data_IF_443243407273
#
_entry.id   IF_443243407273
#
_cell.length_a   1.000
_cell.length_b   1.000
_cell.length_c   1.000
_cell.angle_alpha   90.00
_cell.angle_beta   90.00
_cell.angle_gamma   90.00
#
_symmetry.space_group_name_H-M   'P 1'
#
loop_
_entity.id
_entity.type
_entity.pdbx_description
1 polymer ?
#
# COMPACT_ATOMS: atom_id res chain seq x y z
N UNK A 1 -2.97 -0.58 -12.63
CA UNK A 1 -2.03 0.49 -13.30
C UNK A 1 -1.31 0.67 -12.11
N UNK A 2 -1.74 0.92 -10.82
CA UNK A 2 -0.63 1.40 -9.30
C UNK A 2 0.83 0.49 -9.28
N UNK A 3 -0.03 -0.97 -9.43
CA UNK A 3 0.98 -2.29 -9.43
C UNK A 3 2.15 -2.39 -10.19
N UNK A 4 2.20 -1.68 -11.15
CA UNK A 4 3.03 -1.97 -12.00
C UNK A 4 4.30 -0.61 -11.83
N UNK A 5 3.26 0.72 -11.12
CA UNK A 5 4.13 1.51 -11.26
C UNK A 5 4.96 1.06 -10.04
N UNK A 6 4.22 0.76 -8.76
CA UNK A 6 5.07 0.78 -7.41
C UNK A 6 6.27 -0.36 -8.17
N UNK A 7 5.75 -1.63 -8.76
CA UNK A 7 7.27 -2.54 -9.32
C UNK A 7 8.40 -1.99 -9.50
N UNK A 8 7.81 -1.03 -10.54
CA UNK A 8 8.34 -0.04 -11.38
C UNK A 8 10.00 0.81 -10.35
N UNK A 9 8.85 1.22 -9.37
CA UNK A 9 9.75 1.74 -8.34
C UNK A 9 10.45 1.34 -7.37
N UNK A 10 10.56 0.19 -6.78
CA UNK A 10 11.03 -0.77 -6.24
C UNK A 10 12.07 -1.34 -6.77
N UNK A 11 12.34 -1.80 -8.46
CA UNK A 11 13.21 -1.61 -8.87
C UNK A 11 13.81 -0.99 -9.33
N UNK A 12 13.72 0.20 -9.70
CA UNK A 12 14.55 1.65 -9.78
C UNK A 12 13.58 2.68 -10.04
N UNK A 13 13.58 3.43 -8.76
CA UNK A 13 12.91 4.60 -8.23
C UNK A 13 13.49 5.78 -9.73
N UNK A 14 14.59 5.92 -9.89
CA UNK A 14 14.51 6.81 -10.92
C UNK A 14 14.36 6.62 -12.06
N UNK A 15 13.80 5.61 -12.82
CA UNK A 15 13.21 5.44 -14.20
C UNK A 15 11.69 5.41 -13.84
N UNK A 16 11.03 5.39 -12.15
CA UNK A 16 9.86 4.97 -12.22
C UNK A 16 9.32 6.80 -11.96
N UNK A 17 10.27 7.58 -11.42
CA UNK A 17 9.79 8.80 -11.41
C UNK A 17 9.86 9.48 -12.35
N UNK A 18 10.32 9.25 -13.58
CA UNK A 18 10.52 9.94 -14.98
C UNK A 18 9.29 9.55 -15.56
N UNK A 19 8.81 8.26 -15.30
CA UNK A 19 7.31 7.75 -15.82
C UNK A 19 6.34 7.34 -15.55
N UNK A 20 6.37 7.94 -14.42
CA UNK A 20 5.31 7.85 -12.98
C UNK A 20 5.00 9.17 -12.51
N UNK A 21 5.91 9.91 -12.21
CA UNK A 21 6.45 11.13 -10.93
C UNK A 21 6.40 10.63 -9.44
N UNK A 22 6.58 11.19 -8.92
CA UNK A 22 7.17 10.73 -7.69
C UNK A 22 5.97 9.91 -6.76
N UNK A 23 6.74 8.79 -5.91
CA UNK A 23 5.47 7.89 -5.53
C UNK A 23 4.60 8.47 -4.46
N UNK A 24 4.70 9.80 -4.13
CA UNK A 24 3.93 10.47 -3.14
C UNK A 24 3.11 10.99 -3.67
N UNK A 25 2.78 11.71 -4.77
CA UNK A 25 1.98 12.02 -5.47
C UNK A 25 1.38 11.29 -6.50
N UNK A 26 0.80 10.16 -6.72
CA UNK A 26 0.37 9.15 -7.39
C UNK A 26 -1.63 9.13 -6.73
N UNK A 27 -1.98 9.27 -7.43
CA UNK A 27 -3.52 9.02 -7.52
C UNK A 27 -3.94 8.00 -6.88
N UNK A 28 -4.16 7.37 -5.88
CA UNK A 28 -4.88 6.13 -5.68
C UNK A 28 -6.51 5.66 -5.31
N UNK A 29 -7.03 7.34 -5.29
CA UNK A 29 -8.52 7.03 -4.57
C UNK A 29 -9.19 6.01 -5.35
N UNK A 30 -9.19 5.72 -6.58
CA UNK A 30 -9.78 4.68 -7.23
C UNK A 30 -8.97 3.25 -7.22
N UNK A 31 -8.73 3.15 -6.68
CA UNK A 31 -7.56 1.54 -6.67
C UNK A 31 -8.26 1.19 -5.44
N UNK A 32 -8.99 0.11 -5.55
CA UNK A 32 -9.81 -0.97 -4.47
C UNK A 32 -8.92 -1.85 -4.02
N UNK A 33 -8.01 -2.38 -4.63
CA UNK A 33 -6.79 -3.79 -4.44
C UNK A 33 -5.40 -2.97 -4.43
N UNK A 34 -5.29 -3.03 -3.17
CA UNK A 34 -4.11 -2.89 -2.61
C UNK A 34 -3.12 -3.70 -2.11
N UNK A 35 -3.52 -4.91 -2.49
CA UNK A 35 -3.38 -6.37 -1.89
C UNK A 35 -1.73 -6.29 -1.99
N UNK A 36 -0.35 -7.21 -1.40
CA UNK A 36 0.46 -7.01 -1.97
C UNK A 36 1.71 -6.42 -2.75
N UNK A 37 0.96 -4.53 -2.62
CA UNK A 37 1.92 -3.68 -3.12
C UNK A 37 3.29 -3.65 -3.38
N UNK A 38 3.70 -3.71 -1.49
CA UNK A 38 4.62 -3.47 -1.31
C UNK A 38 5.52 -5.07 0.07
N UNK A 39 4.72 -6.04 -0.48
CA UNK A 39 5.14 -7.22 -0.17
C UNK A 39 6.88 -7.66 -0.34
N UNK A 40 7.87 -7.92 0.60
CA UNK A 40 9.06 -8.19 0.36
C UNK A 40 9.58 -9.49 0.27
N UNK A 41 8.81 -10.31 0.89
CA UNK A 41 8.69 -11.58 1.18
C UNK A 41 9.70 -12.99 -0.28
N UNK A 42 11.13 -13.33 0.24
CA UNK A 42 11.55 -14.25 -0.50
C UNK A 42 10.86 -15.50 -0.23
N UNK A 43 9.97 -15.92 -0.09
CA UNK A 43 9.06 -16.94 -0.19
C UNK A 43 7.90 -17.13 0.40
N UNK A 44 6.87 -16.90 -0.60
CA UNK A 44 5.22 -17.33 -0.45
C UNK A 44 4.59 -18.11 -2.09
N UNK A 45 5.66 -18.38 -2.73
CA UNK A 45 5.32 -19.40 -4.23
C UNK A 45 4.25 -18.51 -4.85
N UNK A 46 4.21 -17.09 -5.18
CA UNK A 46 3.53 -16.40 -5.83
C UNK A 46 4.03 -15.01 -6.67
N UNK A 47 3.96 -14.91 -7.45
CA UNK A 47 4.95 -13.90 -8.67
C UNK A 47 4.75 -12.37 -8.26
N UNK A 48 3.95 -12.33 -7.00
CA UNK A 48 3.54 -10.87 -6.99
C UNK A 48 4.05 -9.70 -5.85
N UNK A 49 4.94 -10.27 -5.25
CA UNK A 49 6.26 -9.49 -4.31
C UNK A 49 7.32 -8.64 -4.80
N UNK A 50 8.01 -7.26 -4.41
CA UNK A 50 8.89 -6.72 -5.09
C UNK A 50 9.76 -7.62 -3.70
N UNK A 51 10.61 -7.43 -4.08
CA UNK A 51 12.45 -8.04 -3.35
C UNK A 51 12.58 -6.76 -2.51
N UNK A 52 12.51 -5.43 -3.66
CA UNK A 52 12.71 -3.98 -2.82
C UNK A 52 12.34 -3.67 -2.08
N UNK A 53 10.91 -3.88 -2.04
CA UNK A 53 10.19 -3.43 -0.94
C UNK A 53 10.82 -3.68 0.49
N UNK A 54 11.78 -4.65 0.42
CA UNK A 54 12.18 -4.71 2.09
C UNK A 54 12.86 -3.44 2.45
N UNK A 55 13.72 -2.69 1.45
CA UNK A 55 14.24 -1.29 2.00
C UNK A 55 13.31 -0.39 1.37
N UNK A 56 12.20 -0.23 1.10
CA UNK A 56 11.19 0.80 0.84
C UNK A 56 10.65 1.09 2.19
N UNK A 57 10.98 3.23 2.54
CA UNK A 57 10.67 4.04 3.32
C UNK A 57 10.40 4.67 2.66
N UNK A 58 9.89 5.33 1.41
CA UNK A 58 9.05 6.42 0.89
C UNK A 58 8.00 6.91 1.74
N UNK A 59 7.47 8.63 1.77
CA UNK A 59 6.57 8.97 1.65
C UNK A 59 5.39 8.73 0.97
N UNK A 60 4.37 8.19 1.64
CA UNK A 60 2.88 7.83 0.92
C UNK A 60 2.13 7.91 1.74
N UNK A 61 2.36 8.77 2.75
CA UNK A 61 0.93 9.87 3.84
C UNK A 61 -0.15 10.52 2.78
N UNK A 62 0.14 11.03 1.87
CA UNK A 62 -0.60 11.76 0.93
C UNK A 62 -1.82 11.10 -0.02
N UNK A 63 -1.16 9.51 -0.40
CA UNK A 63 -2.16 8.42 -0.62
C UNK A 63 -3.43 8.54 -0.33
N UNK A 64 -4.42 8.53 -1.15
CA UNK A 64 -6.06 8.03 -0.95
C UNK A 64 -6.29 6.95 -0.85
N UNK A 65 -6.94 6.12 0.44
CA UNK A 65 -7.16 4.74 0.41
C UNK A 65 -8.39 4.70 0.51
N UNK A 66 -9.46 5.71 0.34
CA UNK A 66 -10.80 5.85 1.15
C UNK A 66 -11.53 5.22 0.13
N UNK A 67 -10.95 4.67 -1.40
CA UNK A 67 -11.69 3.62 -2.40
C UNK A 67 -12.85 3.91 -2.73
N UNK A 68 -12.83 4.96 -3.29
CA UNK A 68 -14.10 5.18 -3.98
C UNK A 68 -15.90 5.73 -3.33
N UNK A 69 -16.19 6.37 -2.67
CA UNK A 69 -17.31 6.82 -1.93
C UNK A 69 -18.69 6.94 -2.96
N UNK A 70 -17.77 7.27 -4.22
CA UNK A 70 -19.38 7.31 -5.21
C UNK A 70 -19.75 5.88 -5.10
N UNK A 71 -21.46 6.24 -5.61
CA UNK A 71 -22.42 5.69 -5.76
C UNK A 71 -22.54 4.24 -6.57
N UNK A 72 -20.94 3.93 -7.47
CA UNK A 72 -21.20 2.50 -7.79
C UNK A 72 -20.77 1.36 -7.35
N UNK A 73 -20.57 0.97 -6.05
CA UNK A 73 -20.18 0.27 -5.33
C UNK A 73 -21.34 -0.53 -4.73
N UNK A 74 -22.39 -0.37 -5.01
CA UNK A 74 -23.18 -1.90 -4.30
C UNK A 74 -23.04 -3.15 -4.41
N UNK A 75 -21.87 -3.87 -4.60
CA UNK A 75 -21.51 -5.20 -5.09
C UNK A 75 -19.91 -5.71 -4.74
N UNK A 76 -19.13 -4.42 -4.57
CA UNK A 76 -17.50 -4.89 -4.66
C UNK A 76 -16.96 -3.76 -3.93
N UNK A 77 -17.47 -2.93 -3.24
CA UNK A 77 -17.33 -1.48 -2.50
C UNK A 77 -15.51 -1.40 -1.67
N UNK A 78 -15.06 -2.00 -1.92
CA UNK A 78 -14.29 -2.02 -0.42
C UNK A 78 -12.41 -2.00 -0.62
N UNK A 79 -11.44 -1.59 -0.44
CA UNK A 79 -10.27 -1.49 -0.47
C UNK A 79 -9.88 -2.71 0.05
N UNK A 80 -9.07 -3.11 -0.36
CA UNK A 80 -8.16 -4.72 0.31
C UNK A 80 -6.86 -3.88 0.06
N UNK A 81 -6.16 -4.49 1.54
CA UNK A 81 -4.81 -4.09 1.72
C UNK A 81 -3.82 -5.14 2.58
N UNK A 82 -4.90 -6.69 2.31
CA UNK A 82 -4.19 -7.69 2.61
C UNK A 82 -2.70 -7.54 2.40
N UNK A 83 -1.65 -8.00 3.35
CA UNK A 83 -0.13 -8.30 3.08
C UNK A 83 0.56 -6.88 2.53
N UNK A 84 -0.20 -5.63 2.56
CA UNK A 84 0.47 -4.70 1.67
C UNK A 84 1.66 -4.30 2.21
N UNK A 85 2.13 -4.33 3.35
CA UNK A 85 3.59 -3.99 3.70
C UNK A 85 4.51 -5.06 4.27
N UNK A 86 3.61 -6.44 3.76
CA UNK A 86 4.48 -7.74 4.39
C UNK A 86 5.78 -8.08 3.98
N UNK A 87 6.41 -7.64 4.83
CA UNK A 87 8.09 -7.68 5.15
C UNK A 87 9.07 -6.58 4.61
N UNK A 88 8.23 -5.42 4.19
CA UNK A 88 8.58 -4.45 4.28
C UNK A 88 9.32 -3.70 5.48
N UNK A 89 10.13 -4.79 6.02
CA UNK A 89 11.28 -4.48 7.42
C UNK A 89 11.68 -2.71 7.81
N UNK A 90 12.12 -2.27 6.54
CA UNK A 90 12.68 -0.57 6.61
C UNK A 90 11.61 0.17 6.71
N UNK A 91 10.13 -0.47 6.42
CA UNK A 91 9.26 0.96 6.64
C UNK A 91 8.38 1.50 7.70
N UNK A 92 8.44 2.50 7.90
CA UNK A 92 8.03 3.45 9.13
C UNK A 92 7.81 4.77 8.59
N UNK A 93 7.03 4.88 7.59
CA UNK A 93 6.09 6.41 7.10
C UNK A 93 4.68 6.36 8.34
N UNK A 94 4.56 7.82 8.47
CA UNK A 94 3.57 8.55 9.03
C UNK A 94 2.41 8.44 8.06
N UNK A 95 1.34 7.64 8.61
CA UNK A 95 -0.07 6.88 7.90
C UNK A 95 -1.37 7.58 8.56
N UNK A 96 -0.73 8.13 9.61
CA UNK A 96 -2.16 8.35 10.52
C UNK A 96 -3.30 9.15 9.63
N UNK A 97 -3.10 10.27 8.42
CA UNK A 97 -3.78 10.57 7.33
C UNK A 97 -4.67 9.90 6.41
N UNK A 98 -4.64 8.26 6.74
CA UNK A 98 -4.73 7.32 5.97
C UNK A 98 -6.83 7.87 6.29
N UNK A 99 -7.68 7.79 5.52
CA UNK A 99 -9.25 7.79 5.71
C UNK A 99 -9.45 6.22 5.53
N UNK A 100 -9.16 4.90 6.65
CA UNK A 100 -9.47 3.57 6.30
C UNK A 100 -10.79 2.77 6.35
N UNK A 101 -11.93 3.79 6.50
CA UNK A 101 -13.20 3.44 6.77
C UNK A 101 -13.61 2.51 5.56
N UNK A 102 -13.08 2.58 4.39
CA UNK A 102 -13.69 1.90 3.61
C UNK A 102 -12.99 0.67 3.10
N UNK A 103 -11.99 0.26 3.81
CA UNK A 103 -11.31 -0.73 4.01
C UNK A 103 -11.88 -2.01 4.47
N UNK A 104 -11.84 -2.71 4.18
CA UNK A 104 -12.43 -4.13 4.43
C UNK A 104 -11.76 -5.62 5.03
N UNK A 105 -10.18 -5.73 4.64
CA UNK A 105 -9.52 -6.73 4.64
C UNK A 105 -7.86 -6.00 5.02
N UNK A 106 -7.25 -6.08 5.91
CA UNK A 106 -6.14 -5.65 6.45
C UNK A 106 -5.15 -6.42 7.12
N UNK A 107 -5.26 -7.69 6.87
CA UNK A 107 -5.06 -8.75 6.97
C UNK A 107 -3.72 -8.92 6.57
N UNK A 108 -2.66 -9.26 8.00
CA UNK A 108 -0.77 -9.39 7.42
C UNK A 108 -0.67 -8.00 6.62
N UNK A 109 -1.03 -6.97 7.04
CA UNK A 109 -0.63 -5.83 6.31
C UNK A 109 0.61 -5.47 6.64
N UNK A 110 0.80 -5.67 7.84
CA UNK A 110 2.26 -5.03 8.49
C UNK A 110 2.88 -6.36 9.05
N UNK A 111 2.87 -7.26 8.18
CA UNK A 111 3.88 -8.78 8.96
C UNK A 111 4.99 -8.42 8.57
N UNK A 112 6.00 -8.55 9.61
CA UNK A 112 7.16 -8.43 9.52
C UNK A 112 7.69 -7.19 8.78
N UNK A 113 7.06 -6.02 8.75
CA UNK A 113 7.20 -4.81 9.05
C UNK A 113 8.66 -4.41 9.71
N UNK A 114 8.60 -4.78 10.43
CA UNK A 114 9.86 -4.63 12.00
C UNK A 114 10.28 -3.14 12.37
N UNK A 115 10.35 -2.31 11.44
CA UNK A 115 10.52 -0.94 11.53
C UNK A 115 9.33 0.17 11.97
N UNK A 116 8.12 -0.53 11.70
CA UNK A 116 6.96 0.21 11.85
C UNK A 116 6.22 0.76 13.16
N UNK A 117 6.48 1.40 13.79
CA UNK A 117 5.98 2.08 14.98
C UNK A 117 5.34 3.47 15.00
N UNK A 118 4.48 3.67 14.24
CA UNK A 118 3.36 5.10 13.51
C UNK A 118 2.29 4.77 14.78
N UNK A 119 1.80 5.93 15.12
CA UNK A 119 0.16 5.84 15.36
C UNK A 119 -0.59 5.80 14.51
N UNK A 120 -1.07 4.43 14.64
CA UNK A 120 -2.77 4.37 13.94
C UNK A 120 -3.97 4.00 14.53
N UNK A 121 -3.89 5.26 15.49
CA UNK A 121 -4.56 4.92 16.47
C UNK A 121 -6.30 5.60 15.74
N UNK A 122 -6.17 6.43 14.88
CA UNK A 122 -7.09 6.95 14.04
C UNK A 122 -7.61 6.41 12.81
N UNK A 123 -7.23 5.20 12.59
CA UNK A 123 -7.94 4.20 11.94
C UNK A 123 -8.98 4.01 11.56
N UNK A 124 -9.89 3.99 11.25
CA UNK A 124 -11.42 2.77 11.36
C UNK A 124 -10.76 1.47 10.76
N UNK A 125 -11.18 0.50 11.92
CA UNK A 125 -10.61 -0.45 11.74
C UNK A 125 -12.39 -1.57 11.97
N UNK A 126 -13.60 -0.83 12.49
CA UNK A 126 -14.69 -0.96 12.54
C UNK A 126 -14.95 -1.59 11.19
N UNK A 127 -15.48 -2.92 10.77
CA UNK A 127 -16.43 -3.26 9.54
C UNK A 127 -17.87 -4.05 10.04
#
# INVERSE_FOLDING_TARGET
KIRWAVAAWLSDAAVAEATYGHISTWQTGEVTDMSYLFCADTDLSDWRCNAGAASFNEDISAWDVSGATGMEWMFSGATSMEWMFYGASAFDQDLSAWETSGVTNMHQMFSWASSFDQDISAWNVEN
#
